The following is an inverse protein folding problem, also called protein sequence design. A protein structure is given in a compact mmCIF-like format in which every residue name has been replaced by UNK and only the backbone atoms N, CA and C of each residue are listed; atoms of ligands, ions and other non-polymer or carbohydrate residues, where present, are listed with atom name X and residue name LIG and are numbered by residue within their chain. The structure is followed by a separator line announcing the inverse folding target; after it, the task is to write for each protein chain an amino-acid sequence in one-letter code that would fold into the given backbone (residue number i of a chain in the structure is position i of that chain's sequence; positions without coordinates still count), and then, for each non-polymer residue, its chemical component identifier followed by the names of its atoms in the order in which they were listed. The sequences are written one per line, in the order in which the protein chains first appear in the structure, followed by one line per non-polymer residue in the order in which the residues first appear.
data_IF_816386981205
#
_entry.id   IF_816386981205
#
_cell.length_a   1.000
_cell.length_b   1.000
_cell.length_c   1.000
_cell.angle_alpha   90.00
_cell.angle_beta   90.00
_cell.angle_gamma   90.00
#
_symmetry.space_group_name_H-M   'P 1'
#
loop_
_entity.id
_entity.type
_entity.pdbx_description
1 polymer ?
#
# COMPACT_ATOMS: atom_id res chain seq x y z
N UNK A 1 -0.86 21.01 -3.33
CA UNK A 1 0.14 19.84 -3.31
C UNK A 1 -0.30 18.30 -4.00
N UNK A 2 0.13 17.90 -4.65
CA UNK A 2 -0.31 16.35 -4.29
C UNK A 2 -0.30 15.16 -3.00
N UNK A 3 -1.32 14.63 -2.38
CA UNK A 3 -1.01 13.51 -1.17
C UNK A 3 -0.78 12.38 -2.32
N UNK A 4 -0.18 11.74 -1.55
CA UNK A 4 0.10 9.79 -2.02
C UNK A 4 -0.34 9.31 -0.89
N UNK A 5 -0.97 8.27 -1.30
CA UNK A 5 -1.06 6.67 -0.17
C UNK A 5 0.58 6.14 -0.29
N UNK A 6 1.14 6.05 0.68
CA UNK A 6 2.43 5.09 0.69
C UNK A 6 2.23 4.36 2.01
N UNK A 7 2.26 3.25 1.41
CA UNK A 7 2.09 2.11 1.85
C UNK A 7 3.48 1.12 2.06
N UNK A 8 3.87 0.23 3.21
CA UNK A 8 4.76 -0.95 3.14
C UNK A 8 4.27 -2.11 3.45
N UNK A 9 4.09 -3.09 2.53
CA UNK A 9 3.82 -4.46 2.21
C UNK A 9 4.34 -5.11 3.35
N UNK A 10 3.95 -5.89 4.33
CA UNK A 10 4.11 -6.48 5.05
C UNK A 10 4.41 -7.89 4.66
N UNK A 11 4.48 -8.55 3.81
CA UNK A 11 5.00 -9.47 2.83
C UNK A 11 5.46 -9.68 2.11
N UNK A 12 6.05 -8.06 1.44
CA UNK A 12 6.78 -7.68 0.41
C UNK A 12 8.03 -6.53 0.66
N UNK A 13 9.64 -6.78 0.05
CA UNK A 13 10.09 -5.45 0.15
C UNK A 13 10.05 -4.40 -0.44
N UNK A 14 8.84 -4.56 -1.16
CA UNK A 14 8.28 -3.06 -2.04
C UNK A 14 7.18 -2.39 -1.49
N UNK A 15 7.66 -0.82 -1.33
CA UNK A 15 6.84 0.47 -1.03
C UNK A 15 5.86 0.50 -1.61
N UNK A 16 4.47 0.65 -1.74
CA UNK A 16 3.68 1.10 -1.90
C UNK A 16 3.29 2.56 -2.50
N UNK A 17 3.29 2.90 -3.54
CA UNK A 17 3.10 4.85 -3.42
C UNK A 17 1.84 4.98 -4.43
N UNK A 18 0.49 4.95 -4.23
CA UNK A 18 -0.06 5.25 -4.82
C UNK A 18 -1.21 6.22 -4.51
N UNK A 19 -1.70 7.00 -5.18
CA UNK A 19 -2.73 8.16 -5.21
C UNK A 19 -4.22 7.82 -3.74
N UNK A 20 -4.47 6.36 -4.22
CA UNK A 20 -5.51 5.76 -3.92
C UNK A 20 -5.48 4.91 -3.16
N UNK A 21 -5.98 4.76 -1.81
CA UNK A 21 -6.12 3.54 -0.90
C UNK A 21 -6.65 2.09 -2.18
N UNK A 22 -7.58 2.19 -2.96
CA UNK A 22 -7.86 0.97 -3.89
C UNK A 22 -6.63 0.69 -4.84
N UNK A 23 -5.67 0.91 -4.95
CA UNK A 23 -4.87 0.34 -5.71
C UNK A 23 -3.47 -0.57 -4.59
N UNK A 24 -3.58 0.24 -3.30
CA UNK A 24 -2.87 -0.64 -2.10
C UNK A 24 -3.63 -1.59 -1.61
N UNK A 25 -5.12 -1.67 -1.70
CA UNK A 25 -5.77 -3.00 -1.14
C UNK A 25 -5.52 -3.74 -2.24
N UNK A 26 -5.42 -3.56 -3.56
CA UNK A 26 -5.37 -4.78 -4.66
C UNK A 26 -4.56 -5.10 -4.90
N UNK A 27 -3.45 -4.55 -4.73
CA UNK A 27 -1.75 -4.94 -4.43
C UNK A 27 -1.45 -6.09 -3.18
N UNK A 28 -2.16 -5.21 -1.81
CA UNK A 28 -1.98 -6.82 -0.87
C UNK A 28 -3.19 -7.70 -1.13
N UNK A 29 -4.20 -7.71 -1.50
CA UNK A 29 -5.00 -9.08 -2.45
C UNK A 29 -4.46 -9.78 -3.02
N UNK A 30 -4.16 -9.40 -4.43
CA UNK A 30 -3.17 -9.99 -5.33
C UNK A 30 -2.22 -11.02 -4.88
N UNK A 31 -1.33 -10.16 -3.33
CA UNK A 31 -0.07 -10.39 -3.01
C UNK A 31 -0.76 -11.67 -2.25
N UNK A 32 -1.58 -11.50 -1.33
CA UNK A 32 -1.88 -12.61 -0.53
C UNK A 32 -1.98 -14.14 -1.30
N UNK A 33 -3.61 -13.69 -2.38
CA UNK A 33 -3.46 -15.03 -3.35
C UNK A 33 -2.61 -15.50 -3.40
N UNK A 34 -1.47 -14.97 -4.01
CA UNK A 34 -0.40 -15.77 -4.72
C UNK A 34 0.91 -16.42 -3.77
N UNK A 35 1.13 -15.52 -3.19
CA UNK A 35 2.17 -15.92 -1.79
C UNK A 35 1.89 -16.13 -0.81
N UNK A 36 0.74 -15.55 -0.01
CA UNK A 36 0.67 -16.30 1.21
C UNK A 36 -1.10 -16.76 1.73
N UNK A 37 -1.73 -17.11 1.18
CA UNK A 37 -3.11 -17.60 0.76
C UNK A 37 -3.50 -17.97 2.39
N UNK A 38 -2.96 -18.21 3.19
CA UNK A 38 -3.01 -18.54 4.68
C UNK A 38 -2.87 -17.20 5.61
N UNK A 39 -2.74 -16.32 4.98
CA UNK A 39 -2.24 -15.01 5.90
C UNK A 39 -3.46 -14.09 6.00
N UNK A 40 -3.47 -13.84 7.77
CA UNK A 40 -4.77 -13.27 8.28
C UNK A 40 -4.13 -11.67 8.20
N UNK A 41 -4.54 -11.23 6.96
CA UNK A 41 -4.47 -9.66 7.21
C UNK A 41 -5.49 -8.94 6.84
N UNK A 42 -6.25 -7.76 7.35
CA UNK A 42 -7.52 -7.23 7.32
C UNK A 42 -7.84 -5.93 6.47
N UNK A 43 -8.57 -5.65 5.71
CA UNK A 43 -8.67 -4.72 5.36
C UNK A 43 -8.63 -3.44 6.47
N UNK A 44 -8.96 -3.32 7.55
CA UNK A 44 -8.52 -2.12 8.52
C UNK A 44 -7.18 -2.28 8.75
N UNK A 45 -6.04 -3.33 8.66
CA UNK A 45 -4.82 -3.27 8.95
C UNK A 45 -3.87 -2.89 7.82
N UNK A 46 -4.61 -3.10 7.26
CA UNK A 46 -3.81 -2.53 5.15
C UNK A 46 -4.25 -1.00 5.25
N UNK A 47 -5.31 -0.51 6.02
CA UNK A 47 -5.92 1.09 6.16
C UNK A 47 -4.57 1.67 7.54
N UNK A 48 -4.84 1.20 8.49
CA UNK A 48 -4.26 1.69 9.12
C UNK A 48 -2.28 1.99 8.83
N UNK A 49 -1.61 0.86 7.67
CA UNK A 49 -0.59 0.77 7.91
C UNK A 49 -0.45 1.98 6.84
N UNK A 50 -1.57 2.74 5.76
CA UNK A 50 -1.40 3.57 4.68
C UNK A 50 -1.32 5.07 5.37
N UNK A 51 0.18 5.32 5.01
CA UNK A 51 0.65 6.51 5.19
C UNK A 51 0.43 8.09 4.34
N UNK A 52 -0.75 9.10 4.94
CA UNK A 52 -0.31 9.83 3.76
C UNK A 52 1.09 10.65 3.47
N UNK A 53 1.48 10.77 2.62
CA UNK A 53 2.70 11.75 2.02
C UNK A 53 1.92 13.03 1.03
N UNK A 54 2.91 13.97 1.20
CA UNK A 54 3.34 15.37 0.82
C UNK A 54 4.05 15.09 -0.24
N UNK A 55 3.69 14.21 -1.78
CA UNK A 55 4.50 14.43 -2.78
C UNK A 55 4.40 15.59 -3.65
N UNK A 56 6.13 16.29 -2.87
CA UNK A 56 6.65 17.17 -4.02
C UNK A 56 6.81 16.78 -4.84
N UNK A 57 7.22 16.89 -6.16
CA UNK A 57 7.28 16.17 -7.39
C UNK A 57 8.54 17.45 -7.68
N UNK A 58 9.95 16.78 -6.88
CA UNK A 58 11.12 17.50 -7.20
C UNK A 58 11.60 17.09 -8.63
N UNK A 59 10.89 18.10 -9.52
CA UNK A 59 11.33 17.28 -10.69
C UNK A 59 13.29 17.50 -10.51
N UNK A 60 13.72 16.92 -11.63
CA UNK A 60 14.95 16.26 -11.93
C UNK A 60 15.12 16.36 -13.65
#
# INVERSE_FOLDING_TARGET
MATAKQFQCPFCAFQVTATDENEVMKHVKVHKQDHHPDADVSDSDIHDMIKDVEITRSGR
#
